data_IF_885812018299
#
_entry.id   IF_885812018299
#
_cell.length_a   1.000
_cell.length_b   1.000
_cell.length_c   1.000
_cell.angle_alpha   90.00
_cell.angle_beta   90.00
_cell.angle_gamma   90.00
#
_symmetry.space_group_name_H-M   'P 1'
#
loop_
_entity.id
_entity.type
_entity.pdbx_description
1 polymer ?
#
# COMPACT_ATOMS: atom_id res chain seq x y z
N UNK A 1 29.23 -8.75 -5.25
CA UNK A 1 28.01 -8.54 -5.27
C UNK A 1 26.93 -8.46 -5.86
N UNK A 2 25.95 -9.38 -6.11
CA UNK A 2 24.76 -9.37 -7.17
C UNK A 2 24.15 -8.16 -7.02
N UNK A 3 24.15 -7.31 -7.59
CA UNK A 3 23.18 -6.21 -7.75
C UNK A 3 21.99 -6.36 -7.71
N UNK A 4 20.87 -5.95 -6.21
CA UNK A 4 19.52 -6.52 -6.14
C UNK A 4 18.65 -6.07 -7.16
N UNK A 5 18.04 -6.88 -7.69
CA UNK A 5 17.23 -6.59 -9.19
C UNK A 5 15.24 -6.55 -8.36
N UNK A 6 15.07 -5.48 -9.00
CA UNK A 6 13.89 -4.83 -9.03
C UNK A 6 12.62 -5.38 -9.79
N UNK A 7 11.28 -5.93 -9.74
CA UNK A 7 10.23 -5.09 -10.44
C UNK A 7 9.44 -4.35 -10.67
N UNK A 8 8.67 -3.43 -11.41
CA UNK A 8 7.10 -2.83 -10.65
C UNK A 8 6.24 -3.38 -11.48
N UNK A 9 5.43 -3.44 -10.60
CA UNK A 9 4.01 -3.95 -10.93
C UNK A 9 3.11 -2.62 -10.63
N UNK A 10 2.66 -1.99 -12.11
CA UNK A 10 1.92 -1.43 -12.44
C UNK A 10 0.18 -1.48 -12.64
N UNK A 11 -0.65 -1.43 -11.62
CA UNK A 11 -1.91 -1.40 -12.23
C UNK A 11 -2.75 -0.62 -12.53
N UNK A 12 -3.54 -0.73 -13.52
CA UNK A 12 -4.20 0.13 -14.18
C UNK A 12 -5.20 0.06 -14.52
N UNK A 13 -6.33 1.71 -14.93
CA UNK A 13 -7.71 1.17 -15.82
C UNK A 13 -7.54 0.79 -17.09
N UNK A 14 -7.94 -0.06 -17.87
CA UNK A 14 -8.51 -0.97 -18.95
C UNK A 14 -9.62 0.02 -19.91
N UNK A 15 -10.74 0.36 -18.93
CA UNK A 15 -11.64 1.37 -19.49
C UNK A 15 -11.19 2.44 -20.26
N UNK A 16 -12.22 2.74 -21.56
CA UNK A 16 -12.37 4.11 -22.52
C UNK A 16 -11.01 3.95 -23.16
N UNK A 17 -10.14 3.04 -23.84
CA UNK A 17 -8.68 3.21 -24.63
C UNK A 17 -8.84 1.66 -25.06
N UNK A 18 -9.54 0.65 -25.21
CA UNK A 18 -9.10 -0.64 -25.70
C UNK A 18 -8.14 -1.20 -25.04
N UNK A 19 -7.01 -0.56 -24.18
CA UNK A 19 -6.10 -1.33 -23.85
C UNK A 19 -6.90 -2.65 -22.27
N UNK A 20 -6.21 -3.47 -22.90
CA UNK A 20 -6.90 -5.17 -21.83
C UNK A 20 -5.95 -5.15 -21.35
N UNK A 21 -4.55 -4.68 -20.90
CA UNK A 21 -3.55 -5.21 -19.72
C UNK A 21 -3.89 -4.49 -18.99
N UNK A 22 -4.35 -4.78 -17.79
CA UNK A 22 -4.94 -3.98 -16.51
C UNK A 22 -3.02 -4.08 -15.79
N UNK A 23 -2.50 -4.67 -15.78
CA UNK A 23 -0.94 -5.13 -14.81
C UNK A 23 -0.13 -4.78 -16.25
N UNK A 24 1.11 -4.30 -15.67
CA UNK A 24 2.00 -3.65 -16.51
C UNK A 24 3.40 -4.11 -15.79
N UNK A 25 4.25 -5.18 -16.11
CA UNK A 25 5.48 -4.95 -15.52
C UNK A 25 6.56 -4.41 -15.93
N UNK A 26 7.61 -4.10 -15.03
CA UNK A 26 8.61 -3.20 -15.58
C UNK A 26 9.95 -4.02 -14.89
N UNK A 27 10.78 -3.93 -15.56
CA UNK A 27 12.16 -4.02 -14.99
C UNK A 27 13.05 -2.40 -14.10
N UNK A 28 13.35 -2.17 -13.61
CA UNK A 28 13.75 -1.21 -12.79
C UNK A 28 15.04 -1.26 -12.48
N UNK A 29 15.21 0.29 -13.13
CA UNK A 29 16.66 0.90 -13.35
C UNK A 29 16.81 1.50 -12.30
N UNK A 30 17.90 0.45 -11.56
CA UNK A 30 17.84 1.82 -10.26
C UNK A 30 19.38 2.58 -9.95
N UNK A 31 19.61 2.09 -11.30
CA UNK A 31 20.92 3.23 -10.95
C UNK A 31 20.41 4.78 -11.97
N UNK A 32 19.71 4.74 -12.71
CA UNK A 32 18.94 5.85 -13.35
C UNK A 32 17.36 6.63 -12.98
N UNK A 33 17.22 5.37 -12.21
CA UNK A 33 16.32 6.08 -11.62
C UNK A 33 14.38 6.22 -12.68
N UNK A 34 14.60 4.75 -13.39
CA UNK A 34 13.38 4.54 -14.64
C UNK A 34 13.11 3.14 -14.49
N UNK A 35 11.62 2.97 -15.02
CA UNK A 35 11.37 2.06 -15.59
C UNK A 35 11.63 1.45 -17.06
N UNK A 36 11.73 0.33 -17.25
CA UNK A 36 11.79 -0.42 -18.91
C UNK A 36 10.47 -1.74 -18.82
N UNK A 37 10.02 -1.18 -19.93
CA UNK A 37 8.64 -2.00 -19.69
C UNK A 37 9.48 -3.34 -20.54
N UNK A 38 8.52 -4.48 -19.68
CA UNK A 38 9.17 -6.31 -19.39
C UNK A 38 8.17 -6.67 -20.69
N UNK A 39 6.68 -7.05 -19.32
CA UNK A 39 5.66 -7.39 -19.56
C UNK A 39 4.37 -6.97 -19.19
N UNK A 40 3.24 -7.39 -19.77
CA UNK A 40 1.68 -7.16 -19.15
C UNK A 40 1.01 -8.27 -19.02
N UNK A 41 -0.42 -7.84 -18.10
CA UNK A 41 -0.98 -9.13 -18.19
C UNK A 41 -2.49 -8.11 -18.47
N UNK A 42 -3.21 -9.62 -18.54
CA UNK A 42 -4.52 -8.77 -20.02
C UNK A 42 -5.18 -9.54 -18.34
N UNK A 43 -5.97 -7.95 -17.94
CA UNK A 43 -6.72 -8.10 -16.72
C UNK A 43 -7.89 -7.10 -16.85
N UNK A 44 -8.81 -6.69 -16.46
CA UNK A 44 -9.82 -5.98 -16.47
C UNK A 44 -9.76 -5.04 -15.38
N UNK A 45 -9.49 -3.63 -15.60
CA UNK A 45 -9.46 -2.14 -14.78
C UNK A 45 -8.91 -3.24 -13.06
N UNK A 46 -7.46 -3.33 -12.93
CA UNK A 46 -6.66 -3.95 -12.25
C UNK A 46 -6.55 -2.49 -11.48
N UNK A 47 -7.65 -2.04 -10.47
CA UNK A 47 -6.93 -0.75 -10.14
C UNK A 47 -6.32 -0.72 -8.66
N UNK A 48 -6.12 -1.83 -8.39
CA UNK A 48 -5.35 -2.25 -7.03
C UNK A 48 -4.59 -3.78 -7.16
N UNK A 49 -3.43 -3.61 -6.78
CA UNK A 49 -2.56 -4.35 -6.73
C UNK A 49 -1.76 -4.90 -5.33
N UNK A 50 -1.34 -6.24 -4.52
CA UNK A 50 -0.79 -6.33 -3.35
C UNK A 50 -0.36 -7.96 -3.42
N UNK A 51 1.28 -7.82 -2.94
CA UNK A 51 1.88 -8.97 -2.79
C UNK A 51 1.36 -9.88 -1.71
N UNK A 52 1.62 -11.05 -1.31
CA UNK A 52 1.83 -11.99 -0.09
C UNK A 52 2.66 -11.71 1.01
N UNK A 53 2.25 -11.91 1.87
CA UNK A 53 3.23 -11.95 2.93
C UNK A 53 4.57 -13.02 2.66
N UNK A 54 4.40 -13.88 1.98
CA UNK A 54 5.64 -14.91 1.07
C UNK A 54 6.43 -14.37 0.54
N UNK A 55 5.57 -13.28 -0.17
CA UNK A 55 6.16 -12.89 -1.22
C UNK A 55 6.12 -13.79 -3.04
N UNK A 56 5.10 -14.67 -2.85
CA UNK A 56 5.03 -15.46 -3.75
C UNK A 56 4.08 -15.57 -4.85
N UNK A 57 2.75 -14.43 -4.15
CA UNK A 57 1.74 -14.14 -5.40
C UNK A 57 1.46 -12.83 -5.08
N UNK A 58 0.75 -12.76 -5.93
CA UNK A 58 0.61 -11.16 -6.77
C UNK A 58 -1.43 -11.35 -6.60
N UNK A 59 -2.39 -10.54 -5.65
CA UNK A 59 -3.75 -10.38 -6.09
C UNK A 59 -4.02 -8.99 -6.75
N UNK A 60 -4.84 -9.59 -7.82
CA UNK A 60 -5.35 -8.44 -8.25
C UNK A 60 -6.54 -8.04 -7.98
N UNK A 61 -7.55 -6.44 -7.97
CA UNK A 61 -8.57 -6.33 -8.22
C UNK A 61 -8.85 -6.51 -10.00
N UNK A 62 -10.36 -6.80 -10.38
CA UNK A 62 -10.99 -6.88 -11.37
C UNK A 62 -12.41 -6.77 -11.66
N UNK A 63 -12.26 -6.25 -12.72
CA UNK A 63 -14.21 -6.11 -13.11
C UNK A 63 -15.24 -6.80 -12.14
N UNK A 64 -14.93 -8.39 -12.73
CA UNK A 64 -15.67 -9.07 -11.46
C UNK A 64 -15.21 -10.12 -10.25
N UNK A 65 -14.43 -9.23 -9.96
CA UNK A 65 -13.85 -9.54 -8.41
C UNK A 65 -12.49 -9.43 -7.85
N UNK A 66 -11.75 -10.61 -7.69
CA UNK A 66 -10.15 -10.91 -7.47
C UNK A 66 -10.11 -11.70 -8.94
N UNK A 67 -8.52 -11.89 -9.10
CA UNK A 67 -7.52 -12.39 -9.74
C UNK A 67 -6.21 -12.51 -8.69
N UNK A 68 -5.93 -13.79 -8.75
CA UNK A 68 -4.17 -14.43 -7.96
C UNK A 68 -3.39 -15.32 -8.97
N UNK A 69 -2.11 -14.55 -9.01
CA UNK A 69 -0.72 -14.89 -9.86
C UNK A 69 0.19 -15.28 -8.89
N UNK A 70 0.88 -16.54 -9.51
CA UNK A 70 2.30 -16.82 -8.97
C UNK A 70 3.16 -15.96 -9.27
N UNK A 71 4.05 -15.56 -8.50
CA UNK A 71 5.20 -14.55 -8.96
C UNK A 71 6.42 -15.42 -9.57
N UNK A 72 6.64 -15.28 -11.04
CA UNK A 72 7.88 -16.21 -11.27
C UNK A 72 9.17 -16.15 -11.08
N UNK A 73 9.74 -16.48 -10.64
CA UNK A 73 11.74 -15.92 -10.57
C UNK A 73 12.11 -14.90 -11.01
N UNK A 74 11.58 -14.60 -12.47
CA UNK A 74 12.11 -13.20 -13.66
C UNK A 74 10.94 -12.16 -13.02
N UNK A 75 9.88 -12.30 -11.98
CA UNK A 75 8.85 -11.37 -11.82
C UNK A 75 7.89 -11.40 -13.19
N UNK A 76 7.90 -12.21 -14.14
CA UNK A 76 6.35 -12.60 -14.95
C UNK A 76 5.29 -13.12 -13.84
N UNK A 77 4.24 -12.59 -14.29
CA UNK A 77 2.97 -13.43 -13.40
C UNK A 77 2.61 -14.56 -13.95
N UNK A 78 1.51 -15.16 -13.27
CA UNK A 78 1.18 -16.83 -14.00
C UNK A 78 -0.06 -16.64 -13.11
N UNK A 79 -1.04 -16.71 -14.10
CA UNK A 79 -2.57 -16.76 -13.39
C UNK A 79 -2.69 -18.28 -12.52
N UNK A 80 -3.09 -18.03 -11.46
CA UNK A 80 -3.61 -18.96 -10.68
C UNK A 80 -5.07 -19.38 -10.71
N UNK A 81 -5.85 -18.25 -10.31
CA UNK A 81 -7.49 -18.28 -9.71
C UNK A 81 -7.57 -17.26 -9.97
N UNK A 82 -8.93 -17.29 -10.09
CA UNK A 82 -9.92 -16.22 -10.01
C UNK A 82 -11.17 -16.42 -9.41
N UNK A 83 -12.04 -14.94 -8.67
CA UNK A 83 -13.30 -15.29 -8.09
C UNK A 83 -14.02 -13.84 -7.91
N UNK A 84 -15.20 -14.12 -7.37
CA UNK A 84 -16.17 -13.27 -7.83
C UNK A 84 -16.06 -12.43 -5.95
N UNK A 85 -16.32 -11.56 -6.04
CA UNK A 85 -16.51 -10.93 -4.47
C UNK A 85 -18.07 -10.86 -4.42
N UNK A 86 -19.02 -11.27 -5.23
CA UNK A 86 -20.43 -11.18 -4.93
C UNK A 86 -20.97 -9.51 -4.46
N UNK A 87 -20.31 -8.92 -5.09
CA UNK A 87 -20.63 -7.35 -4.77
C UNK A 87 -19.97 -6.79 -6.45
N UNK A 88 -19.48 -5.15 -5.93
CA UNK A 88 -19.35 -3.59 -7.09
C UNK A 88 -17.81 -4.23 -6.91
N UNK A 89 -17.48 -3.71 -8.15
CA UNK A 89 -15.82 -3.93 -7.85
C UNK A 89 -15.25 -3.29 -7.13
N UNK A 90 -14.03 -4.21 -6.42
CA UNK A 90 -13.29 -3.42 -5.28
C UNK A 90 -12.48 -2.39 -5.71
N UNK A 91 -11.82 -1.98 -4.88
CA UNK A 91 -10.86 -0.54 -4.69
C UNK A 91 -9.69 -0.65 -4.03
N UNK A 92 -8.98 -1.77 -3.09
CA UNK A 92 -8.15 -1.92 -2.66
C UNK A 92 -8.48 -3.64 -2.11
N UNK A 93 -7.38 -4.49 -1.68
CA UNK A 93 -7.38 -5.55 -1.25
C UNK A 93 -5.90 -5.72 -0.10
N UNK A 94 -6.12 -6.94 0.40
CA UNK A 94 -4.62 -6.78 1.36
C UNK A 94 -5.14 -8.41 1.86
N UNK A 95 -3.60 -9.28 2.51
CA UNK A 95 -4.04 -10.28 3.12
C UNK A 95 -3.61 -10.23 4.48
N UNK A 96 -3.98 -11.06 5.31
CA UNK A 96 -3.15 -11.85 6.36
C UNK A 96 -1.61 -11.59 6.81
N UNK A 97 -1.37 -11.87 7.50
CA UNK A 97 0.16 -11.77 8.33
C UNK A 97 0.51 -13.42 7.54
N UNK A 98 -0.38 -14.50 7.11
CA UNK A 98 -0.40 -15.92 7.42
C UNK A 98 -0.82 -16.36 5.40
N UNK A 99 -1.58 -15.22 5.18
CA UNK A 99 -1.95 -15.47 3.91
C UNK A 99 -2.95 -16.59 3.77
N UNK A 100 -3.74 -16.62 4.40
CA UNK A 100 -4.67 -17.45 4.55
C UNK A 100 -6.08 -16.96 3.92
N UNK A 101 -6.64 -15.47 4.41
CA UNK A 101 -7.35 -14.64 3.96
C UNK A 101 -6.56 -13.51 2.59
N UNK A 102 -7.71 -13.43 2.25
CA UNK A 102 -7.81 -12.10 1.11
C UNK A 102 -8.82 -10.97 1.67
N UNK A 103 -8.86 -10.21 1.95
CA UNK A 103 -9.91 -8.90 2.00
C UNK A 103 -9.84 -7.95 1.50
N UNK A 104 -11.21 -7.90 0.71
CA UNK A 104 -10.96 -6.57 -0.14
C UNK A 104 -12.53 -5.56 0.01
N UNK A 105 -12.35 -4.47 -0.38
CA UNK A 105 -12.25 -3.04 0.04
C UNK A 105 -13.26 -2.74 -1.08
N UNK A 106 -14.78 -2.37 -0.70
CA UNK A 106 -15.90 -1.86 -2.00
C UNK A 106 -16.28 -0.29 -1.73
N UNK A 107 -15.60 0.01 -2.57
CA UNK A 107 -15.83 1.55 -2.61
C UNK A 107 -17.35 2.04 -3.10
N UNK A 108 -17.95 1.13 -3.81
CA UNK A 108 -19.12 1.41 -4.79
C UNK A 108 -20.24 1.10 -3.58
N UNK A 109 -19.86 0.06 -3.16
CA UNK A 109 -21.37 -0.41 -2.70
C UNK A 109 -20.94 -0.50 -0.82
N UNK A 110 -19.96 -0.24 -0.60
CA UNK A 110 -19.46 0.09 1.02
C UNK A 110 -19.27 -1.26 1.84
N UNK A 111 -18.78 -2.81 1.03
CA UNK A 111 -18.60 -3.81 1.03
C UNK A 111 -17.26 -4.14 1.68
N UNK A 112 -17.12 -4.96 2.62
CA UNK A 112 -16.09 -5.76 3.09
C UNK A 112 -16.24 -7.23 2.57
N UNK A 113 -15.60 -7.50 1.70
CA UNK A 113 -15.65 -9.25 1.66
C UNK A 113 -14.29 -10.17 1.80
N UNK A 114 -14.77 -11.15 2.56
CA UNK A 114 -13.54 -12.01 3.00
C UNK A 114 -13.68 -13.39 2.38
N UNK A 115 -12.48 -13.41 1.98
CA UNK A 115 -11.81 -14.54 0.85
C UNK A 115 -11.00 -16.10 1.46
N UNK A 116 -11.00 -16.60 1.51
CA UNK A 116 -10.19 -17.38 2.11
C UNK A 116 -8.97 -18.18 1.17
N UNK A 117 -8.06 -17.99 1.48
CA UNK A 117 -6.99 -18.42 0.23
C UNK A 117 -6.96 -20.04 0.17
N UNK A 118 -6.64 -20.58 -0.74
CA UNK A 118 -6.44 -22.23 -1.25
C UNK A 118 -4.79 -21.90 -0.96
N UNK A 119 -3.84 -23.39 -0.52
CA UNK A 119 -2.57 -23.48 -0.21
C UNK A 119 -1.67 -23.28 -0.98
N UNK A 120 -2.30 -23.15 -2.79
CA UNK A 120 -1.80 -22.46 -3.52
C UNK A 120 -1.59 -21.33 -4.19
N UNK A 121 -2.30 -20.76 -2.89
CA UNK A 121 -2.63 -18.69 -3.17
C UNK A 121 -3.43 -18.42 -4.16
N UNK A 122 -4.48 -19.68 -4.40
CA UNK A 122 -5.94 -19.84 -5.03
C UNK A 122 -6.73 -18.95 -4.38
N UNK A 123 -7.48 -18.06 -4.93
CA UNK A 123 -8.95 -17.44 -4.36
C UNK A 123 -10.09 -18.78 -3.89
N UNK A 124 -10.17 -18.89 -2.83
CA UNK A 124 -11.66 -19.99 -2.55
C UNK A 124 -12.96 -19.40 -1.85
N UNK A 125 -13.41 -19.72 -1.08
CA UNK A 125 -14.84 -19.34 -0.90
C UNK A 125 -14.59 -18.18 -0.10
N UNK A 126 -15.85 -17.09 -0.39
CA UNK A 126 -16.08 -16.13 0.63
C UNK A 126 -16.40 -17.17 2.09
N UNK A 127 -16.20 -16.21 3.44
CA UNK A 127 -16.16 -16.60 4.29
C UNK A 127 -17.09 -16.00 5.08
N UNK A 128 -17.21 -14.32 4.99
CA UNK A 128 -17.94 -13.17 5.30
C UNK A 128 -18.15 -11.88 4.24
N UNK A 129 -19.07 -11.37 4.47
CA UNK A 129 -19.45 -10.30 4.20
C UNK A 129 -19.78 -9.12 4.71
N UNK A 130 -19.62 -8.13 5.05
CA UNK A 130 -20.14 -6.86 5.75
C UNK A 130 -20.57 -5.63 4.93
N UNK A 131 -21.62 -5.24 5.10
CA UNK A 131 -22.29 -3.83 4.58
C UNK A 131 -22.30 -2.83 5.55
N UNK A 132 -21.27 -2.18 5.25
CA UNK A 132 -21.36 -0.85 6.03
C UNK A 132 -22.63 -0.46 5.43
N UNK A 133 -23.09 0.68 7.23
CA UNK A 133 -24.63 1.41 6.76
C UNK A 133 -23.83 2.52 7.68
N UNK A 134 -25.14 3.20 6.95
CA UNK A 134 -24.68 5.00 8.06
C UNK A 134 -24.98 5.85 6.38
N UNK A 135 -25.17 7.18 7.23
CA UNK A 135 -25.47 8.33 6.70
C UNK A 135 -24.27 9.46 6.94
N UNK A 136 -23.32 9.58 6.38
CA UNK A 136 -22.36 10.73 7.03
C UNK A 136 -22.98 11.79 7.31
N UNK A 137 -22.17 13.26 6.78
CA UNK A 137 -22.33 14.42 7.43
C UNK A 137 -23.38 14.81 6.13
N UNK A 138 -24.25 16.35 6.38
CA UNK A 138 -25.62 16.45 5.44
C UNK A 138 -25.25 17.61 4.33
N UNK A 139 -24.00 17.94 4.44
CA UNK A 139 -23.54 18.92 3.75
C UNK A 139 -22.87 18.56 2.41
N UNK A 140 -23.78 18.99 1.34
CA UNK A 140 -23.33 18.62 -0.48
C UNK A 140 -22.35 17.35 -0.74
N UNK A 141 -22.67 16.32 0.09
CA UNK A 141 -22.49 14.87 -0.32
C UNK A 141 -23.56 13.74 -0.40
N UNK A 142 -23.94 13.14 -0.96
CA UNK A 142 -24.86 12.01 -0.67
C UNK A 142 -23.97 10.93 0.36
N UNK A 143 -23.38 11.16 1.28
CA UNK A 143 -22.19 10.45 2.23
C UNK A 143 -22.96 9.14 2.50
N UNK A 144 -22.90 8.20 1.47
CA UNK A 144 -22.89 6.83 1.58
C UNK A 144 -21.61 6.17 2.52
N UNK A 145 -21.35 5.02 2.77
CA UNK A 145 -20.54 4.42 2.82
C UNK A 145 -19.61 3.90 2.05
N UNK A 146 -18.38 3.97 1.80
CA UNK A 146 -17.16 3.77 0.71
C UNK A 146 -16.04 3.49 1.26
N UNK A 147 -15.92 1.69 1.15
CA UNK A 147 -14.44 1.60 2.43
C UNK A 147 -14.01 1.41 1.33
N UNK A 148 -12.76 2.20 1.51
CA UNK A 148 -11.94 1.91 0.72
C UNK A 148 -10.46 1.84 0.56
N UNK A 149 -9.70 1.14 2.28
CA UNK A 149 -9.06 0.80 2.36
C UNK A 149 -9.54 -0.26 3.64
N UNK A 150 -8.72 -1.58 3.41
CA UNK A 150 -8.47 -2.67 4.68
C UNK A 150 -7.12 -2.96 4.82
N UNK A 151 -6.83 -3.28 6.23
CA UNK A 151 -5.17 -3.42 6.48
C UNK A 151 -5.25 -3.91 7.91
N UNK A 152 -4.90 -5.35 8.16
CA UNK A 152 -4.59 -5.64 9.27
C UNK A 152 -3.16 -5.15 9.94
N UNK A 153 -3.72 -5.59 11.61
CA UNK A 153 -2.77 -4.91 12.31
C UNK A 153 -1.97 -5.99 12.21
N UNK A 154 -0.55 -5.63 12.66
CA UNK A 154 0.81 -6.51 12.40
C UNK A 154 0.88 -7.83 13.86
N UNK A 155 -0.14 -7.92 14.61
CA UNK A 155 -0.31 -9.07 15.61
C UNK A 155 -1.48 -9.71 14.95
N UNK A 156 -1.86 -9.52 13.69
CA UNK A 156 -2.73 -10.07 12.77
C UNK A 156 -4.20 -10.60 13.58
N UNK A 157 -4.73 -10.20 14.38
CA UNK A 157 -5.86 -10.14 15.40
C UNK A 157 -6.83 -9.03 14.48
N UNK A 158 -6.70 -7.90 14.04
CA UNK A 158 -7.71 -7.05 14.30
C UNK A 158 -7.79 -6.48 11.99
N UNK A 159 -8.53 -6.65 11.22
CA UNK A 159 -8.69 -5.88 10.05
C UNK A 159 -9.12 -4.34 10.22
N UNK A 160 -8.57 -3.61 10.07
CA UNK A 160 -9.02 -2.39 10.01
C UNK A 160 -9.53 -1.74 8.28
N UNK A 161 -10.82 -1.36 8.55
CA UNK A 161 -10.93 -0.74 7.24
C UNK A 161 -11.60 0.74 7.32
N UNK A 162 -11.33 1.56 6.80
CA UNK A 162 -11.25 2.74 5.91
C UNK A 162 -12.43 3.40 5.34
N UNK A 163 -13.58 3.59 6.10
CA UNK A 163 -14.85 4.39 5.39
C UNK A 163 -14.92 5.13 5.04
N UNK A 164 -14.36 5.66 4.02
CA UNK A 164 -14.20 7.22 3.18
C UNK A 164 -15.52 7.49 3.25
N UNK A 165 -16.30 7.46 2.89
CA UNK A 165 -18.42 8.37 3.12
C UNK A 165 -18.69 8.43 4.52
N UNK A 166 -17.83 7.49 5.41
CA UNK A 166 -18.36 7.67 6.75
C UNK A 166 -17.42 8.12 8.20
N UNK A 167 -16.33 8.90 7.60
CA UNK A 167 -15.60 9.46 8.56
C UNK A 167 -14.77 8.58 9.73
N UNK A 168 -14.80 7.05 9.67
CA UNK A 168 -14.05 6.53 10.27
C UNK A 168 -13.58 5.24 9.69
N UNK A 169 -12.66 4.83 10.90
CA UNK A 169 -11.96 3.29 10.42
C UNK A 169 -12.97 2.48 11.37
N UNK A 170 -12.97 1.69 10.94
CA UNK A 170 -14.16 0.43 11.87
C UNK A 170 -12.87 -0.75 11.87
N UNK A 171 -12.84 -1.41 13.42
CA UNK A 171 -11.62 -2.17 13.54
C UNK A 171 -12.46 -3.51 13.96
N UNK A 172 -12.07 -4.66 13.30
CA UNK A 172 -12.76 -5.82 13.55
C UNK A 172 -11.64 -6.85 13.97
N UNK A 173 -12.28 -7.66 14.67
CA UNK A 173 -11.41 -8.82 14.96
C UNK A 173 -11.43 -9.94 13.99
N UNK A 174 -10.77 -10.70 13.67
CA UNK A 174 -11.05 -11.33 13.37
C UNK A 174 -10.95 -12.68 13.67
N UNK A 175 -11.79 -13.77 13.47
CA UNK A 175 -12.09 -15.49 13.88
C UNK A 175 -10.75 -16.03 12.44
N UNK A 176 -9.58 -16.21 13.04
CA UNK A 176 -8.96 -16.94 12.01
C UNK A 176 -9.45 -18.64 11.42
N UNK A 177 -9.90 -18.73 12.52
CA UNK A 177 -10.24 -20.35 12.05
C UNK A 177 -11.59 -20.36 10.99
N UNK A 178 -12.56 -19.11 11.36
CA UNK A 178 -13.59 -19.27 10.37
C UNK A 178 -14.09 -18.37 9.29
N UNK A 179 -12.63 -17.20 9.21
CA UNK A 179 -12.56 -16.06 8.92
C UNK A 179 -13.86 -15.13 8.82
N UNK A 180 -14.11 -15.13 9.60
CA UNK A 180 -15.23 -13.61 10.27
C UNK A 180 -14.66 -12.79 10.93
N UNK A 181 -15.76 -11.64 10.78
CA UNK A 181 -15.12 -10.50 11.09
C UNK A 181 -16.06 -10.14 11.95
N UNK A 182 -15.63 -9.45 13.22
CA UNK A 182 -16.49 -8.61 14.61
C UNK A 182 -15.88 -7.53 14.67
N UNK A 183 -16.93 -6.86 14.92
CA UNK A 183 -16.72 -5.49 14.98
C UNK A 183 -16.09 -5.14 16.96
N UNK A 184 -15.06 -4.28 16.61
CA UNK A 184 -14.11 -4.55 17.89
C UNK A 184 -13.91 -2.81 18.45
N UNK A 185 -13.84 -2.00 17.61
CA UNK A 185 -13.78 -0.76 18.13
C UNK A 185 -13.93 0.35 16.56
N UNK A 186 -14.24 2.13 16.63
CA UNK A 186 -14.08 2.36 15.97
C UNK A 186 -13.29 3.51 15.96
N UNK A 187 -12.04 4.10 15.25
CA UNK A 187 -11.22 5.02 15.56
C UNK A 187 -12.25 6.26 14.33
N UNK A 188 -12.34 7.36 14.96
CA UNK A 188 -13.34 8.52 14.44
C UNK A 188 -12.24 9.33 13.89
N UNK A 189 -12.57 9.94 12.63
CA UNK A 189 -11.75 10.86 12.10
C UNK A 189 -12.69 11.93 12.47
N UNK A 190 -12.07 13.56 12.19
CA UNK A 190 -12.63 14.22 11.90
C UNK A 190 -13.65 14.12 10.74
N UNK A 191 -14.82 15.17 11.21
CA UNK A 191 -16.00 15.32 9.71
C UNK A 191 -15.12 15.89 8.81
N UNK A 192 -15.63 15.20 7.33
CA UNK A 192 -15.40 15.39 6.20
C UNK A 192 -13.63 15.64 5.90
N UNK A 193 -13.18 14.33 6.67
CA UNK A 193 -12.09 14.25 6.54
C UNK A 193 -11.97 12.96 5.65
N UNK A 194 -12.59 12.06 4.99
CA UNK A 194 -12.71 11.11 4.21
C UNK A 194 -11.65 10.40 4.30
N UNK A 195 -11.32 9.21 5.40
CA UNK A 195 -10.00 8.70 5.30
C UNK A 195 -9.73 7.35 4.63
N UNK A 196 -8.63 7.47 3.37
CA UNK A 196 -8.46 6.96 2.61
C UNK A 196 -7.91 5.61 2.37
N UNK A 197 -6.55 5.93 3.03
CA UNK A 197 -5.52 4.65 3.27
C UNK A 197 -4.75 4.54 4.66
N UNK A 198 -4.83 3.00 5.08
CA UNK A 198 -3.85 3.12 6.40
C UNK A 198 -2.05 1.90 5.91
N UNK A 199 -1.57 2.73 7.00
CA UNK A 199 -0.26 1.46 6.32
C UNK A 199 -0.22 1.65 8.52
N UNK A 200 0.59 0.12 8.47
CA UNK A 200 0.97 0.24 9.95
C UNK A 200 2.55 0.35 9.53
N UNK A 201 3.32 0.68 11.16
CA UNK A 201 4.71 0.75 10.98
C UNK A 201 5.38 -0.79 11.12
N UNK A 202 6.23 -1.18 10.61
CA UNK A 202 6.76 -2.28 10.54
C UNK A 202 6.63 -2.91 12.40
N UNK A 203 7.16 -2.75 13.51
CA UNK A 203 6.58 -3.05 14.15
C UNK A 203 5.03 -3.11 14.83
N UNK A 204 4.21 -2.50 14.08
CA UNK A 204 3.64 -2.58 14.39
C UNK A 204 2.29 -1.14 15.34
N UNK A 205 3.15 -0.94 16.38
CA UNK A 205 2.97 -0.37 16.96
C UNK A 205 2.22 1.12 16.94
N UNK A 206 2.44 1.67 15.28
CA UNK A 206 1.74 2.76 14.99
C UNK A 206 0.91 2.60 13.46
N UNK A 207 -0.14 3.59 13.51
CA UNK A 207 -1.16 3.28 12.29
C UNK A 207 -1.33 4.80 12.19
N UNK A 208 -0.99 4.59 10.48
CA UNK A 208 -0.88 5.54 9.54
C UNK A 208 -2.13 6.36 8.95
N UNK A 209 -2.89 6.94 8.97
CA UNK A 209 -4.24 6.86 8.37
C UNK A 209 -4.25 8.58 7.40
N UNK A 210 -4.51 8.86 5.95
CA UNK A 210 -4.37 9.35 5.10
C UNK A 210 -5.82 9.91 4.74
N UNK A 211 -5.98 11.25 5.23
CA UNK A 211 -7.45 11.73 4.88
C UNK A 211 -7.82 12.65 3.19
N UNK A 212 -8.23 11.80 2.82
CA UNK A 212 -8.05 12.55 1.34
C UNK A 212 -8.66 14.35 1.32
N UNK A 213 -10.27 14.26 1.99
CA UNK A 213 -10.86 15.06 1.62
C UNK A 213 -9.48 16.86 2.84
N UNK A 214 -9.30 16.46 3.87
CA UNK A 214 -8.56 17.26 4.81
C UNK A 214 -7.33 17.50 4.56
N UNK A 215 -6.83 16.61 3.47
CA UNK A 215 -5.32 16.39 3.26
C UNK A 215 -4.19 16.40 4.14
N UNK A 216 -4.69 15.93 5.15
CA UNK A 216 -3.61 15.20 6.04
C UNK A 216 -3.49 14.04 6.07
N UNK A 217 -1.99 13.72 7.05
CA UNK A 217 -1.78 11.99 7.65
C UNK A 217 -2.00 12.22 9.29
N UNK A 218 -2.98 11.67 9.87
CA UNK A 218 -3.01 11.19 11.59
C UNK A 218 -1.85 10.22 11.42
N UNK A 219 -1.15 10.53 12.81
CA UNK A 219 -0.48 9.12 13.09
C UNK A 219 -1.28 8.54 14.65
N UNK A 220 -1.32 7.37 15.14
CA UNK A 220 -1.76 6.98 15.92
C UNK A 220 -0.68 5.82 16.49
N UNK A 221 -0.87 6.05 18.07
CA UNK A 221 -0.25 4.45 18.67
C UNK A 221 -1.14 3.30 18.74
N UNK A 222 -0.79 2.36 19.00
CA UNK A 222 -1.69 1.12 18.84
C UNK A 222 -0.89 0.22 19.46
N UNK A 223 -1.81 -0.28 20.10
CA UNK A 223 -2.00 -1.65 21.52
C UNK A 223 -3.16 -2.27 21.29
N UNK A 224 -2.79 -3.54 22.22
CA UNK A 224 -3.74 -4.56 22.49
C UNK A 224 -3.68 -4.46 24.50
N UNK A 225 -5.08 -4.22 24.62
CA UNK A 225 -5.26 -4.35 26.14
C UNK A 225 -6.15 -4.91 26.67
N UNK A 226 -6.24 -5.72 27.69
CA UNK A 226 -7.36 -6.53 28.15
C UNK A 226 -8.37 -7.38 27.04
N UNK A 227 -7.64 -7.55 25.54
CA UNK A 227 -8.21 -8.28 24.32
C UNK A 227 -8.67 -7.16 23.60
N UNK A 228 -8.70 -5.90 23.63
CA UNK A 228 -9.08 -5.00 22.74
C UNK A 228 -8.29 -4.11 22.30
N UNK A 229 -8.38 -3.61 21.06
CA UNK A 229 -7.47 -2.74 20.50
C UNK A 229 -7.80 -1.37 21.06
N UNK A 230 -6.76 -0.14 21.42
CA UNK A 230 -6.60 0.67 21.87
C UNK A 230 -5.96 1.73 21.02
N UNK A 231 -6.43 2.40 20.34
CA UNK A 231 -5.43 3.63 19.24
C UNK A 231 -5.81 5.37 20.56
N UNK A 232 -4.30 5.32 19.82
CA UNK A 232 -4.47 6.96 20.56
C UNK A 232 -3.67 8.16 19.67
N UNK A 233 -4.45 9.02 19.47
CA UNK A 233 -3.52 9.90 18.49
C UNK A 233 -2.70 10.59 18.68
N UNK A 234 -1.20 10.45 18.15
CA UNK A 234 -0.09 11.03 18.70
C UNK A 234 0.30 12.64 17.82
N UNK A 235 -0.26 12.09 16.40
CA UNK A 235 -0.03 13.45 15.63
C UNK A 235 -1.10 13.76 14.28
N UNK A 236 -1.30 14.92 13.96
CA UNK A 236 -1.82 15.26 12.57
C UNK A 236 -0.81 16.36 11.96
N UNK A 237 -0.59 15.75 10.86
CA UNK A 237 0.54 16.25 9.75
C UNK A 237 0.08 16.84 8.56
N UNK A 238 -0.22 18.12 7.84
CA UNK A 238 -0.28 17.98 6.55
C UNK A 238 0.43 17.89 5.57
N UNK A 239 -0.31 16.92 4.50
CA UNK A 239 0.04 16.85 3.06
C UNK A 239 0.20 17.48 1.87
N UNK A 240 0.19 19.01 2.10
CA UNK A 240 0.30 20.34 1.00
C UNK A 240 0.50 21.57 2.14
N UNK A 241 1.65 22.30 1.53
CA UNK A 241 2.03 23.18 1.89
C UNK A 241 1.10 24.07 2.09
N UNK A 242 1.64 25.74 2.47
CA UNK A 242 0.41 26.87 2.95
C UNK A 242 0.06 27.62 1.37
N UNK A 243 0.96 27.48 0.78
CA UNK A 243 0.58 28.04 -0.89
C UNK A 243 0.07 26.46 -1.33
N UNK A 244 -0.72 26.34 -1.50
CA UNK A 244 -1.53 24.96 -2.72
C UNK A 244 -3.20 25.65 -3.05
N UNK A 245 -2.80 24.88 -4.40
CA UNK A 245 -4.35 24.83 -5.14
C UNK A 245 -5.66 24.29 -4.19
N UNK A 246 -6.93 25.27 -4.54
CA UNK A 246 -8.04 24.73 -4.03
C UNK A 246 -8.87 23.65 -4.72
N UNK A 247 -9.66 22.71 -3.55
CA UNK A 247 -10.21 20.95 -4.47
C UNK A 247 -9.04 20.37 -4.29
N UNK A 248 -7.78 20.32 -3.11
CA UNK A 248 -7.19 18.92 -3.61
C UNK A 248 -7.64 18.15 -2.65
N UNK A 249 -7.24 16.82 -2.77
CA UNK A 249 -7.36 15.63 -2.23
C UNK A 249 -6.39 14.67 -2.30
N UNK A 250 -6.16 14.56 -0.68
CA UNK A 250 -5.04 13.62 -0.36
C UNK A 250 -5.20 11.69 -0.96
N UNK A 251 -3.96 11.00 -1.72
CA UNK A 251 -4.31 9.88 -2.47
C UNK A 251 -3.47 8.78 -1.87
N UNK A 252 -2.01 8.76 -2.21
CA UNK A 252 -1.06 8.35 -2.15
C UNK A 252 -1.09 7.69 -0.68
N UNK A 253 -0.37 6.42 -0.12
CA UNK A 253 0.50 6.67 1.44
C UNK A 253 0.88 5.18 1.19
N UNK A 254 2.13 5.57 1.00
CA UNK A 254 3.36 4.58 0.91
C UNK A 254 5.01 5.09 1.36
N UNK A 255 5.38 3.71 2.66
CA UNK A 255 6.55 3.81 2.95
C UNK A 255 7.81 3.54 2.09
N UNK A 256 9.05 4.07 2.03
CA UNK A 256 10.19 3.43 1.20
C UNK A 256 10.34 2.27 1.89
N UNK A 257 11.12 1.68 0.91
CA UNK A 257 11.22 0.46 1.45
C UNK A 257 12.37 -0.25 2.85
N UNK A 258 12.93 1.06 2.88
CA UNK A 258 13.79 1.06 4.51
C UNK A 258 13.05 1.33 5.84
N UNK A 259 11.55 2.00 5.19
CA UNK A 259 10.87 2.91 6.27
C UNK A 259 11.43 3.94 7.11
N UNK A 260 12.15 4.59 6.22
CA UNK A 260 12.53 5.81 6.63
C UNK A 260 11.71 7.13 6.63
N UNK A 261 11.11 6.81 5.50
CA UNK A 261 10.08 7.37 4.65
C UNK A 261 9.09 7.62 4.49
N UNK A 262 7.89 8.45 4.46
CA UNK A 262 5.91 8.31 4.06
C UNK A 262 6.28 9.51 2.59
N UNK A 263 5.79 8.81 2.10
CA UNK A 263 5.15 9.55 0.25
C UNK A 263 3.69 9.76 0.67
N UNK A 264 3.12 10.67 0.67
CA UNK A 264 1.47 10.82 -0.15
C UNK A 264 1.71 11.69 -1.47
N UNK A 265 0.46 11.72 -1.87
CA UNK A 265 0.05 12.89 -3.35
C UNK A 265 -1.13 13.19 -2.55
N UNK A 266 -0.95 14.38 -3.78
CA UNK A 266 -2.43 15.43 -3.69
C UNK A 266 -2.83 15.35 -4.87
N UNK A 267 -3.99 15.02 -4.97
CA UNK A 267 -5.17 15.46 -6.79
C UNK A 267 -5.28 16.95 -6.84
N UNK A 268 -5.09 17.76 -7.65
CA UNK A 268 -6.05 18.51 -7.82
C UNK A 268 -4.23 20.14 -7.51
N UNK A 269 -3.73 19.53 -6.23
CA UNK A 269 -2.56 20.56 -6.00
C UNK A 269 -1.49 19.81 -7.15
N UNK A 270 -1.57 18.50 -7.99
CA UNK A 270 -0.96 17.70 -8.63
C UNK A 270 0.27 17.73 -8.27
N UNK A 271 1.13 17.37 -6.44
CA UNK A 271 1.78 17.62 -5.99
C UNK A 271 2.30 15.87 -5.60
N UNK A 272 3.08 15.76 -5.25
CA UNK A 272 3.78 14.36 -3.97
C UNK A 272 4.47 15.63 -3.07
N UNK A 273 4.25 14.93 -1.46
CA UNK A 273 4.79 15.10 -0.31
C UNK A 273 5.33 14.20 0.42
N UNK A 274 6.94 14.28 0.50
CA UNK A 274 7.66 13.08 1.56
C UNK A 274 7.46 13.69 3.08
N UNK A 275 7.76 12.81 3.26
CA UNK A 275 7.99 12.84 5.05
C UNK A 275 9.08 12.02 5.71
N UNK A 276 10.60 12.36 6.61
CA UNK A 276 11.20 11.86 7.45
C UNK A 276 10.14 10.49 8.57
N UNK A 277 10.36 9.97 8.86
CA UNK A 277 9.66 9.30 9.72
C UNK A 277 10.90 9.09 10.99
N UNK A 278 10.85 9.42 12.40
CA UNK A 278 11.48 9.93 13.17
C UNK A 278 11.71 8.40 13.84
N UNK A 279 12.93 7.61 13.70
CA UNK A 279 13.00 6.41 14.41
C UNK A 279 12.64 5.65 15.85
N UNK A 280 12.53 6.91 16.11
CA UNK A 280 12.52 6.49 17.95
C UNK A 280 11.00 6.36 18.09
N UNK A 281 10.31 7.65 17.77
CA UNK A 281 8.79 8.15 17.73
C UNK A 281 7.69 7.32 16.78
N UNK A 282 8.50 7.40 15.55
CA UNK A 282 7.46 6.98 14.80
C UNK A 282 6.70 8.08 13.98
N UNK A 283 6.79 9.37 14.49
CA UNK A 283 6.27 10.48 14.22
C UNK A 283 6.73 11.26 12.67
N UNK A 284 5.86 11.99 11.90
CA UNK A 284 6.41 12.07 10.90
C UNK A 284 7.08 13.75 10.86
N UNK A 285 7.96 13.91 9.72
CA UNK A 285 8.59 15.69 9.90
C UNK A 285 8.08 15.50 8.42
N UNK A 286 7.77 16.39 7.71
CA UNK A 286 7.64 17.05 6.42
C UNK A 286 9.03 17.77 5.98
N UNK A 287 9.19 16.97 4.93
CA UNK A 287 10.85 17.07 3.81
C UNK A 287 10.83 18.02 3.25
N UNK A 288 9.55 17.60 1.93
CA UNK A 288 8.88 18.59 0.72
C UNK A 288 8.28 17.90 0.55
N UNK A 289 7.10 18.92 -0.33
CA UNK A 289 6.09 18.74 -1.35
C UNK A 289 6.17 19.51 -2.38
N UNK A 290 6.35 19.41 -3.48
CA UNK A 290 6.61 19.50 -4.80
C UNK A 290 5.58 18.88 -6.04
N UNK A 291 5.55 19.81 -6.95
CA UNK A 291 4.58 19.34 -7.95
C UNK A 291 5.30 18.41 -9.13
N UNK A 292 4.49 17.21 -9.96
CA UNK A 292 4.93 16.23 -10.20
C UNK A 292 4.68 15.63 -11.82
N UNK A 293 4.41 17.09 -12.32
CA UNK A 293 4.39 17.53 -13.82
C UNK A 293 3.47 15.98 -14.51
N UNK A 294 2.51 16.39 -13.80
CA UNK A 294 1.29 15.51 -14.57
C UNK A 294 -0.28 16.00 -13.68
N UNK A 295 -1.06 14.85 -13.95
CA UNK A 295 -2.27 15.23 -13.83
C UNK A 295 -3.07 14.17 -12.77
N UNK A 296 -3.42 14.47 -11.30
CA UNK A 296 -4.23 13.52 -10.73
C UNK A 296 -3.02 11.82 -10.35
N UNK A 297 -2.13 12.70 -9.62
CA UNK A 297 -1.55 11.29 -9.16
C UNK A 297 -1.89 11.08 -7.98
N UNK A 298 -2.23 9.54 -8.72
CA UNK A 298 -3.44 9.07 -7.86
C UNK A 298 -2.19 7.94 -6.97
N UNK A 299 -0.85 7.37 -7.26
CA UNK A 299 -0.01 6.48 -6.73
C UNK A 299 1.16 7.41 -6.71
N UNK A 300 2.04 6.97 -5.52
CA UNK A 300 3.59 8.00 -5.68
C UNK A 300 4.12 6.85 -4.89
N UNK A 301 5.81 6.57 -5.30
CA UNK A 301 6.60 5.70 -4.56
C UNK A 301 7.95 6.46 -4.73
N UNK A 302 8.36 6.20 -3.52
CA UNK A 302 9.96 5.96 -3.45
C UNK A 302 10.74 4.90 -4.27
N UNK A 303 11.65 4.86 -5.38
CA UNK A 303 12.49 3.70 -5.21
C UNK A 303 13.48 3.22 -4.25
N UNK A 304 13.31 1.82 -4.18
CA UNK A 304 14.14 0.92 -3.29
C UNK A 304 15.22 1.73 -2.67
N UNK A 305 16.05 2.85 -3.43
CA UNK A 305 17.57 3.50 -2.80
C UNK A 305 17.04 4.94 -2.47
N UNK A 306 16.18 5.20 -2.38
CA UNK A 306 15.27 6.51 -1.84
C UNK A 306 15.58 7.90 -2.70
N UNK A 307 16.16 7.69 -3.70
CA UNK A 307 17.01 8.64 -4.70
C UNK A 307 16.20 9.17 -5.92
N UNK A 308 15.42 8.16 -5.81
CA UNK A 308 13.85 8.44 -7.15
C UNK A 308 12.67 8.14 -6.42
N UNK A 309 12.01 9.05 -7.78
CA UNK A 309 10.64 8.89 -6.98
C UNK A 309 9.78 8.72 -8.16
N UNK A 310 8.69 7.92 -8.38
CA UNK A 310 8.03 8.02 -9.55
C UNK A 310 6.47 7.89 -9.09
N UNK A 311 5.93 9.09 -9.89
CA UNK A 311 3.94 9.50 -9.55
C UNK A 311 3.31 8.90 -10.62
N UNK A 312 2.31 8.32 -10.34
CA UNK A 312 2.01 7.60 -11.34
C UNK A 312 -0.07 8.34 -11.53
N UNK A 313 0.50 9.26 -12.72
CA UNK A 313 -0.60 10.71 -12.94
C UNK A 313 -1.53 9.74 -13.51
N UNK A 314 -3.12 9.57 -13.15
CA UNK A 314 -3.96 8.54 -13.15
C UNK A 314 -4.80 10.10 -14.89
N UNK A 315 -5.02 11.22 -14.50
CA UNK A 315 -5.67 12.09 -15.55
C UNK A 315 -4.99 11.94 -17.17
N UNK A 316 -3.05 12.34 -16.69
CA UNK A 316 -2.83 12.71 -17.61
C UNK A 316 -2.02 11.44 -18.60
N UNK A 317 -2.37 10.10 -17.96
CA UNK A 317 -1.74 8.86 -18.50
C UNK A 317 -0.56 8.53 -18.72
N UNK A 318 0.11 9.12 -17.60
CA UNK A 318 1.79 9.13 -17.18
C UNK A 318 2.35 8.82 -16.41
N UNK A 319 3.39 8.44 -16.18
CA UNK A 319 4.48 7.97 -14.82
C UNK A 319 5.39 8.99 -15.32
N UNK A 320 5.77 9.67 -14.24
CA UNK A 320 6.66 10.84 -14.08
C UNK A 320 7.86 10.73 -13.15
N UNK A 321 8.61 10.97 -13.29
CA UNK A 321 10.33 10.71 -12.41
C UNK A 321 10.55 11.78 -12.01
N UNK A 322 11.53 11.04 -11.20
CA UNK A 322 12.25 12.38 -10.48
C UNK A 322 13.42 11.64 -9.58
N UNK A 323 14.44 12.61 -9.62
CA UNK A 323 15.90 12.71 -8.41
C UNK A 323 15.11 13.70 -7.62
N UNK A 324 15.33 12.81 -6.25
CA UNK A 324 14.98 12.99 -5.12
C UNK A 324 16.44 13.51 -4.39
N UNK A 325 16.17 14.90 -3.86
CA UNK A 325 17.49 15.39 -2.82
C UNK A 325 16.71 15.52 -1.66
N UNK A 326 16.81 14.76 -0.44
CA UNK A 326 16.06 14.29 0.55
C UNK A 326 16.80 16.00 1.35
N UNK A 327 18.28 15.99 1.51
CA UNK A 327 18.68 17.10 2.20
C UNK A 327 18.75 18.52 2.05
N UNK A 328 18.38 18.58 0.52
CA UNK A 328 18.20 20.08 0.10
C UNK A 328 16.60 19.99 -0.14
N UNK A 329 15.86 19.02 0.14
CA UNK A 329 14.43 19.28 -0.24
C UNK A 329 13.59 19.61 -1.89
N UNK A 330 14.50 18.47 -2.73
CA UNK A 330 14.16 19.27 -3.95
C UNK A 330 13.83 17.74 -4.93
N UNK A 331 12.94 18.11 -5.37
CA UNK A 331 12.39 17.04 -6.61
C UNK A 331 13.12 17.51 -8.19
N UNK A 332 13.79 16.81 -8.52
CA UNK A 332 14.09 17.62 -9.87
C UNK A 332 13.39 16.17 -11.51
N UNK A 333 12.88 17.10 -12.11
CA UNK A 333 12.42 16.05 -13.48
C UNK A 333 13.61 15.16 -13.49
N UNK A 334 13.11 14.09 -13.89
CA UNK A 334 14.49 12.68 -14.30
C UNK A 334 13.60 12.52 -15.79
N UNK A 335 14.00 13.35 -16.83
CA UNK A 335 13.84 12.96 -18.58
C UNK A 335 11.90 12.62 -18.69
N UNK A 336 11.94 12.34 -19.54
CA UNK A 336 10.40 12.45 -20.26
C UNK A 336 9.61 11.68 -19.95
N UNK A 337 8.43 11.93 -19.42
CA UNK A 337 7.16 11.19 -18.77
C UNK A 337 6.85 9.84 -19.56
N UNK A 338 6.46 8.79 -19.75
CA UNK A 338 6.48 7.73 -19.84
C UNK A 338 5.12 7.74 -20.30
N UNK A 339 4.22 7.17 -20.99
CA UNK A 339 2.89 6.89 -21.30
C UNK A 339 2.72 5.73 -20.73
N UNK A 340 1.25 5.77 -19.84
CA UNK A 340 0.58 4.63 -19.10
C UNK A 340 -0.96 5.01 -19.44
N UNK A 341 -1.49 4.05 -19.89
CA UNK A 341 -3.21 4.69 -19.49
C UNK A 341 -3.47 4.28 -18.31
N UNK A 342 -3.92 5.56 -17.84
CA UNK A 342 -4.70 5.20 -16.22
C UNK A 342 -4.17 4.96 -14.89
N UNK A 343 -2.76 4.79 -14.85
CA UNK A 343 -2.36 4.23 -13.63
C UNK A 343 -2.48 4.52 -12.15
N UNK A 344 -2.72 3.59 -11.62
CA UNK A 344 -3.15 3.66 -10.44
C UNK A 344 -2.90 2.99 -8.58
N UNK A 345 -1.77 1.90 -9.04
CA UNK A 345 -0.89 1.46 -8.63
C UNK A 345 0.60 0.64 -8.57
N UNK A 346 1.29 1.50 -7.83
CA UNK A 346 2.38 0.72 -8.25
C UNK A 346 3.31 -0.13 -6.83
N UNK A 347 3.44 -1.34 -7.16
CA UNK A 347 4.73 -2.52 -5.93
C UNK A 347 6.35 -2.28 -6.66
N UNK A 348 7.07 -2.37 -5.95
CA UNK A 348 8.31 -2.81 -6.20
C UNK A 348 8.29 -3.97 -5.16
N UNK A 349 9.00 -4.73 -6.52
CA UNK A 349 9.13 -6.35 -5.54
C UNK A 349 10.76 -6.45 -5.86
N UNK A 350 11.39 -7.02 -4.70
CA UNK A 350 12.86 -7.60 -5.00
C UNK A 350 12.89 -8.69 -5.32
N UNK A 351 13.83 -9.39 -6.27
CA UNK A 351 13.57 -10.83 -7.06
C UNK A 351 14.76 -11.14 -6.05
N UNK A 352 14.65 -12.80 -5.51
CA UNK A 352 15.56 -13.49 -5.16
C UNK A 352 15.85 -13.16 -3.68
N UNK A 353 14.94 -12.21 -3.44
CA UNK A 353 14.98 -12.15 -1.65
C UNK A 353 14.88 -13.18 -0.85
N UNK A 354 14.52 -14.17 -1.32
CA UNK A 354 14.09 -15.75 -0.62
C UNK A 354 15.24 -16.34 -0.72
N UNK A 355 16.88 -15.81 -1.53
CA UNK A 355 18.28 -16.24 -1.13
C UNK A 355 18.88 -15.55 -0.28
N UNK A 356 18.69 -14.08 0.04
CA UNK A 356 19.49 -13.56 0.76
C UNK A 356 18.98 -13.59 2.24
N UNK A 357 17.48 -14.05 2.21
CA UNK A 357 16.92 -14.47 3.57
C UNK A 357 17.32 -15.54 4.42
N UNK A 358 18.05 -16.50 3.22
CA UNK A 358 18.25 -17.95 3.61
C UNK A 358 20.01 -17.52 4.16
N UNK A 359 20.39 -16.99 3.22
CA UNK A 359 21.91 -16.66 3.02
C UNK A 359 22.73 -16.03 4.21
N UNK A 360 21.17 -14.88 4.96
CA UNK A 360 21.75 -14.12 5.87
C UNK A 360 21.36 -14.51 7.34
N UNK A 361 20.45 -15.64 7.38
CA UNK A 361 20.19 -16.30 8.57
C UNK A 361 21.42 -17.46 8.72
N UNK A 362 21.93 -18.36 7.62
CA UNK A 362 23.46 -18.63 7.72
C UNK A 362 24.09 -18.54 7.89
N UNK A 363 24.45 -17.05 7.61
CA UNK A 363 25.58 -15.28 7.78
C UNK A 363 25.56 -15.56 9.24
N UNK A 364 24.14 -15.45 9.84
CA UNK A 364 24.30 -15.23 11.43
C UNK A 364 24.82 -16.51 12.52
N UNK A 365 23.88 -17.87 12.13
CA UNK A 365 24.25 -18.33 12.41
C UNK A 365 25.91 -19.21 12.71
N UNK A 366 26.20 -18.81 11.30
CA UNK A 366 27.77 -18.85 12.10
C UNK A 366 28.46 -17.91 12.62
N UNK A 367 28.16 -16.73 12.78
CA UNK A 367 28.17 -15.51 13.19
C UNK A 367 28.10 -15.55 14.97
N UNK A 368 27.40 -16.30 15.38
CA UNK A 368 27.11 -17.08 16.18
C UNK A 368 28.33 -18.66 17.00
N UNK A 369 28.21 -19.52 16.01
CA UNK A 369 28.77 -20.28 15.87
C UNK A 369 30.58 -19.65 16.84
N UNK A 370 31.01 -18.94 15.43
CA UNK A 370 31.59 -18.61 16.09
C UNK A 370 32.11 -17.62 17.24
N UNK A 371 31.42 -16.66 17.30
CA UNK A 371 31.74 -15.91 18.63
C UNK A 371 31.61 -17.42 20.18
N UNK A 372 30.36 -18.36 19.61
CA UNK A 372 30.88 -19.49 21.24
C UNK A 372 32.07 -20.02 21.33
N UNK A 373 32.95 -20.36 19.89
CA UNK A 373 34.21 -21.23 20.06
C UNK A 373 35.32 -20.28 19.83
N UNK A 374 35.38 -19.02 20.04
CA UNK A 374 36.09 -18.47 19.93
C UNK A 374 37.34 -18.40 21.64
N UNK A 375 38.54 -19.04 21.42
CA UNK A 375 39.44 -19.87 22.18
C UNK A 375 39.44 -18.73 22.90
N UNK A 376 38.99 -18.57 24.08
CA UNK A 376 39.76 -18.31 25.65
C UNK A 376 40.88 -18.53 25.97
N UNK A 377 42.23 -16.95 25.89
CA UNK A 377 43.45 -17.23 25.94
C UNK A 377 43.48 -17.26 27.66
N UNK A 378 43.61 -17.97 28.40
CA UNK A 378 43.95 -17.78 29.72
C UNK A 378 45.41 -17.06 29.84
N UNK A 379 45.67 -16.02 29.68
CA UNK A 379 47.11 -15.49 30.38
C UNK A 379 47.44 -16.12 31.73
N UNK A 380 48.17 -16.59 31.62
CA UNK A 380 49.38 -17.07 32.81
C UNK A 380 50.21 -16.08 33.49
#
# INVERSE_FOLDING_TARGET
>A
MEKEKYIAYVSTYTMGKGDKHGIKIYDVDMENGRLHAKDQVEITNSSYVTISHDKKRLYSITDFGVESFRIQPDGGLELIDHASINGMRGCYLSTDYEDKFLFVAGYHDGKITVLRLKENGGVGEITDEIFHKGLGSVAERNFRPHVNCVKMTRDNKYLCAADLGMDHVKVYRLDMEKGTLRLADVIRSEQESAPRHLKFSPDGSLLYIVHELKNYIDVYGYREANNNPEFEKLQTISTLNDYHATGSAASALNFSTDYHYMVSSNAGDNSVVVYRINHESGLLEKLLCLPISGDYPKDAALFPDNRHLVSLNHESDTLTFFNVDMQNGLLVMNGPELPVAKPNCIIFHQLGAERDLKERRVAETKKEIKERYKPRYVDL
#
